data_IF_128666440158
#
_entry.id   IF_128666440158
#
_cell.length_a   1.000
_cell.length_b   1.000
_cell.length_c   1.000
_cell.angle_alpha   90.00
_cell.angle_beta   90.00
_cell.angle_gamma   90.00
#
_symmetry.space_group_name_H-M   'P 1'
#
loop_
_entity.id
_entity.type
_entity.pdbx_description
1 polymer ?
#
# COMPACT_ATOMS: atom_id res chain seq x y z
N UNK A 1 -1.21 13.68 20.54
CA UNK A 1 -1.13 11.98 20.23
C UNK A 1 0.00 11.91 19.95
N UNK A 2 0.51 10.50 20.51
CA UNK A 2 2.11 10.32 20.40
C UNK A 2 2.39 9.93 18.65
N UNK A 3 3.24 10.30 17.85
CA UNK A 3 3.39 10.02 16.46
C UNK A 3 3.10 8.70 16.22
N UNK A 4 3.35 8.35 17.00
CA UNK A 4 2.71 6.29 17.00
C UNK A 4 1.38 6.12 16.00
N UNK A 5 0.47 7.42 16.69
CA UNK A 5 -0.71 6.86 16.92
C UNK A 5 -1.26 7.80 15.40
N UNK A 6 -0.46 8.90 14.99
CA UNK A 6 -0.80 9.55 13.91
C UNK A 6 -0.32 8.66 12.96
N UNK A 7 0.65 7.79 12.96
CA UNK A 7 1.21 6.81 12.05
C UNK A 7 0.19 5.69 11.48
N UNK A 8 -0.37 5.31 12.92
CA UNK A 8 -1.50 4.05 12.72
C UNK A 8 -2.82 4.51 11.87
N UNK A 9 -2.99 5.75 12.60
CA UNK A 9 -4.26 6.00 12.32
C UNK A 9 -4.67 6.82 10.44
N UNK A 10 -2.96 7.08 9.89
CA UNK A 10 -3.38 7.62 8.47
C UNK A 10 -2.70 6.65 7.64
N UNK A 11 -1.83 5.49 8.14
CA UNK A 11 -1.46 4.69 7.28
C UNK A 11 -1.65 3.11 7.33
N UNK A 12 -2.33 2.77 8.28
CA UNK A 12 -2.26 1.38 8.77
C UNK A 12 -3.90 1.04 8.75
N UNK A 13 -4.38 0.86 8.19
CA UNK A 13 -6.37 0.98 7.73
C UNK A 13 -6.50 -0.28 7.12
N UNK A 14 -7.80 -0.78 7.43
CA UNK A 14 -8.21 -1.97 6.52
C UNK A 14 -8.27 -1.43 4.94
N UNK A 15 -8.55 -2.32 4.12
CA UNK A 15 -8.29 -2.20 2.56
C UNK A 15 -9.13 -3.07 1.45
N UNK A 16 -10.07 -2.84 1.31
CA UNK A 16 -10.23 -4.25 0.30
C UNK A 16 -9.91 -3.83 -1.34
N UNK A 17 -8.67 -4.19 -1.82
CA UNK A 17 -8.20 -4.26 -3.09
C UNK A 17 -7.39 -3.46 -2.80
N UNK A 18 -6.70 -2.69 -4.15
CA UNK A 18 -5.56 -1.50 -3.83
C UNK A 18 -5.89 -0.62 -3.67
N UNK A 19 -5.25 0.52 -3.17
CA UNK A 19 -5.84 1.29 -2.46
C UNK A 19 -5.91 2.65 -2.93
N UNK A 20 -5.32 2.59 -4.66
CA UNK A 20 -5.25 3.86 -5.57
C UNK A 20 -6.58 3.52 -5.92
N UNK A 21 -7.15 2.42 -6.91
CA UNK A 21 -8.55 2.23 -7.59
C UNK A 21 -9.45 2.26 -6.49
N UNK A 22 -9.43 1.95 -5.00
CA UNK A 22 -10.40 2.18 -4.44
C UNK A 22 -10.88 3.53 -3.45
N UNK A 23 -9.80 4.53 -3.71
CA UNK A 23 -9.52 5.78 -3.48
C UNK A 23 -10.72 6.53 -4.38
N UNK A 24 -10.56 5.95 -5.92
CA UNK A 24 -10.84 6.88 -7.00
C UNK A 24 -12.71 6.46 -6.88
N UNK A 25 -12.84 5.15 -6.18
CA UNK A 25 -14.30 4.86 -5.67
C UNK A 25 -14.60 5.34 -4.54
N UNK A 26 -14.10 5.28 -3.64
CA UNK A 26 -14.32 6.53 -2.64
C UNK A 26 -14.59 7.84 -3.21
N UNK A 27 -13.77 8.54 -3.44
CA UNK A 27 -14.28 10.14 -4.35
C UNK A 27 -15.47 9.79 -5.21
N UNK A 28 -15.78 8.81 -6.04
CA UNK A 28 -16.96 8.77 -6.74
C UNK A 28 -17.88 8.54 -5.95
N UNK A 29 -18.26 7.73 -4.46
CA UNK A 29 -18.99 7.16 -4.02
C UNK A 29 -19.61 8.83 -3.11
N UNK A 30 -18.56 9.52 -2.58
CA UNK A 30 -18.72 11.18 -2.19
C UNK A 30 -19.39 12.34 -2.97
N UNK A 31 -19.24 12.18 -4.36
CA UNK A 31 -20.13 13.00 -5.28
C UNK A 31 -21.01 12.17 -5.54
N UNK A 32 -21.27 11.29 -5.73
CA UNK A 32 -22.69 10.73 -5.97
C UNK A 32 -23.36 10.77 -4.63
N UNK A 33 -23.01 10.87 -3.73
CA UNK A 33 -24.02 10.86 -2.01
C UNK A 33 -24.53 12.66 -1.84
N UNK A 34 -23.69 13.37 -2.44
CA UNK A 34 -24.03 14.94 -2.94
C UNK A 34 -24.82 15.42 -3.81
N UNK A 35 -24.94 14.50 -4.96
CA UNK A 35 -25.54 14.70 -6.39
C UNK A 35 -27.26 13.90 -5.88
N UNK A 36 -27.33 13.00 -4.82
CA UNK A 36 -28.66 12.26 -4.62
C UNK A 36 -29.59 12.06 -5.59
N UNK A 37 -29.10 12.18 -7.13
CA UNK A 37 -30.03 11.50 -7.75
C UNK A 37 -29.13 10.14 -8.70
N UNK A 38 -29.75 9.99 -9.47
CA UNK A 38 -29.60 8.60 -10.40
C UNK A 38 -28.56 9.15 -11.35
N UNK A 39 -26.91 8.54 -11.15
CA UNK A 39 -25.44 8.36 -11.75
C UNK A 39 -25.70 8.67 -13.00
N UNK A 40 -25.74 9.45 -14.02
CA UNK A 40 -25.77 9.20 -15.53
C UNK A 40 -24.30 9.06 -16.51
N UNK A 41 -23.41 10.01 -15.51
CA UNK A 41 -21.91 10.46 -15.78
C UNK A 41 -20.93 9.91 -14.59
N UNK A 42 -19.78 9.59 -15.00
CA UNK A 42 -18.44 9.48 -13.70
C UNK A 42 -17.57 9.78 -14.55
N UNK A 43 -16.69 10.87 -14.23
CA UNK A 43 -15.66 11.59 -14.75
C UNK A 43 -14.41 11.40 -14.03
N UNK A 44 -13.68 10.75 -13.71
CA UNK A 44 -12.23 10.65 -13.03
C UNK A 44 -10.85 11.74 -13.30
N UNK A 45 -10.33 12.48 -13.11
CA UNK A 45 -9.23 12.91 -13.50
C UNK A 45 -8.01 12.64 -12.22
N UNK A 46 -6.50 12.02 -12.55
CA UNK A 46 -6.37 11.06 -11.35
C UNK A 46 -4.77 11.48 -11.93
N UNK A 47 -3.73 11.87 -10.94
CA UNK A 47 -2.15 11.85 -11.46
C UNK A 47 -1.61 10.43 -11.83
N UNK A 48 -0.38 10.32 -12.29
CA UNK A 48 0.41 9.65 -13.25
C UNK A 48 0.49 8.37 -12.08
N UNK A 49 0.64 8.71 -10.41
CA UNK A 49 0.45 6.90 -9.91
C UNK A 49 -0.56 6.12 -9.38
N UNK A 50 -1.53 7.41 -9.02
CA UNK A 50 -3.20 6.68 -8.96
C UNK A 50 -3.77 6.08 -10.44
N UNK A 51 -3.06 6.40 -11.45
CA UNK A 51 -2.97 6.08 -12.98
C UNK A 51 -2.36 4.59 -13.02
N UNK A 52 -1.75 4.58 -12.64
CA UNK A 52 -0.39 3.11 -12.86
C UNK A 52 -0.87 2.06 -12.03
N UNK A 53 -1.21 2.75 -10.53
CA UNK A 53 -1.29 1.33 -9.61
C UNK A 53 -3.03 1.36 -9.80
N UNK A 54 -3.79 1.62 -10.34
CA UNK A 54 -5.02 1.48 -10.87
C UNK A 54 -5.24 0.87 -12.32
N UNK A 55 -4.12 0.73 -13.36
CA UNK A 55 -4.41 0.36 -14.05
C UNK A 55 -4.75 -0.78 -14.63
N UNK A 56 -3.91 -1.96 -14.29
CA UNK A 56 -4.01 -2.83 -14.54
C UNK A 56 -4.54 -4.21 -13.89
N UNK A 57 -4.87 -3.65 -12.31
CA UNK A 57 -5.60 -4.35 -11.21
C UNK A 57 -6.93 -4.92 -11.35
N UNK A 58 -7.38 -6.24 -10.89
CA UNK A 58 -8.54 -6.12 -10.53
C UNK A 58 -9.54 -5.84 -9.24
N UNK A 59 -10.61 -5.34 -9.87
CA UNK A 59 -10.83 -4.63 -8.70
C UNK A 59 -12.54 -5.76 -8.04
N UNK A 60 -11.91 -5.59 -7.07
CA UNK A 60 -12.84 -6.18 -5.95
C UNK A 60 -14.48 -6.62 -6.24
N UNK A 61 -15.24 -7.98 -6.21
CA UNK A 61 -16.45 -7.78 -6.50
C UNK A 61 -17.01 -7.42 -8.29
N UNK A 62 -15.87 -7.62 -8.72
CA UNK A 62 -16.02 -7.27 -10.32
C UNK A 62 -16.27 -8.49 -11.22
N UNK A 63 -16.22 -9.83 -10.83
CA UNK A 63 -15.74 -10.90 -11.73
C UNK A 63 -14.36 -11.05 -12.71
N UNK A 64 -13.29 -10.02 -12.39
CA UNK A 64 -11.85 -9.94 -12.96
C UNK A 64 -11.84 -8.92 -13.86
N UNK A 65 -13.15 -7.72 -13.58
CA UNK A 65 -12.48 -6.89 -14.12
C UNK A 65 -12.25 -5.62 -13.92
N UNK A 66 -11.03 -4.82 -14.48
CA UNK A 66 -9.79 -3.98 -14.04
C UNK A 66 -9.84 -2.89 -14.39
N UNK A 67 -9.15 -1.67 -13.47
CA UNK A 67 -8.84 -0.17 -13.88
C UNK A 67 -9.75 0.55 -13.23
N UNK A 68 -8.92 2.08 -12.84
CA UNK A 68 -9.91 3.00 -12.15
C UNK A 68 -10.91 3.03 -13.14
N UNK A 69 -11.43 2.83 -14.02
CA UNK A 69 -12.86 3.30 -14.93
C UNK A 69 -14.42 2.55 -14.46
N UNK A 70 -13.59 1.07 -13.91
CA UNK A 70 -14.78 0.49 -12.85
C UNK A 70 -15.18 0.65 -11.90
N UNK A 71 -13.68 0.76 -11.05
CA UNK A 71 -13.59 1.47 -9.66
C UNK A 71 -14.66 2.92 -9.81
N UNK A 72 -14.72 3.88 -10.32
CA UNK A 72 -15.16 5.18 -10.43
C UNK A 72 -16.51 4.81 -10.45
N UNK A 73 -17.20 4.06 -11.36
CA UNK A 73 -18.41 3.76 -11.59
C UNK A 73 -19.19 2.79 -10.30
N UNK A 74 -18.40 1.88 -10.43
CA UNK A 74 -19.14 1.16 -9.49
C UNK A 74 -19.07 2.11 -7.80
N UNK A 75 -17.74 2.82 -7.65
CA UNK A 75 -18.62 3.57 -6.40
C UNK A 75 -19.17 4.66 -6.40
N UNK A 76 -19.70 5.17 -7.40
CA UNK A 76 -20.57 6.19 -7.65
C UNK A 76 -22.01 5.90 -7.21
N UNK A 77 -22.30 4.42 -7.86
CA UNK A 77 -23.43 3.51 -8.04
C UNK A 77 -23.49 3.39 -6.33
N UNK A 78 -22.73 3.16 -5.58
CA UNK A 78 -22.41 2.36 -4.36
C UNK A 78 -22.87 3.75 -3.07
N UNK A 79 -22.31 4.84 -3.25
CA UNK A 79 -22.79 6.11 -2.75
C UNK A 79 -23.10 5.95 -1.28
N UNK A 80 -22.00 5.34 -1.08
CA UNK A 80 -22.04 5.15 0.79
C UNK A 80 -20.19 5.57 1.30
N UNK A 81 -20.08 6.37 1.21
CA UNK A 81 -18.78 7.24 1.54
C UNK A 81 -18.38 6.64 3.34
N UNK A 82 -19.46 6.23 3.60
CA UNK A 82 -19.37 5.85 5.29
C UNK A 82 -18.07 4.69 5.39
N UNK A 83 -18.35 3.64 3.96
CA UNK A 83 -17.65 2.32 4.00
C UNK A 83 -15.82 2.91 3.77
N UNK A 84 -15.65 3.93 3.36
CA UNK A 84 -14.46 4.23 2.83
C UNK A 84 -13.18 3.55 2.23
N UNK A 85 -12.38 2.76 2.53
CA UNK A 85 -11.33 2.01 1.90
C UNK A 85 -11.75 0.43 1.72
N UNK A 86 -13.05 0.57 2.26
CA UNK A 86 -13.96 -0.72 2.19
C UNK A 86 -15.21 -0.47 1.55
N UNK A 87 -15.33 0.90 0.61
CA UNK A 87 -15.82 1.25 -0.21
C UNK A 87 -16.69 -0.23 -0.92
N UNK A 88 -16.33 -1.19 -1.91
CA UNK A 88 -16.62 -2.13 -2.80
C UNK A 88 -17.20 -3.12 -2.16
N UNK A 89 -17.23 -3.15 -0.40
CA UNK A 89 -17.93 -4.03 -0.05
C UNK A 89 -19.39 -4.15 -0.14
N UNK A 90 -19.68 -2.97 -0.51
CA UNK A 90 -21.19 -2.45 -1.03
C UNK A 90 -22.01 -3.02 -2.25
N UNK A 91 -20.69 -3.59 -3.31
CA UNK A 91 -21.29 -3.96 -4.61
C UNK A 91 -22.07 -5.23 -4.54
N UNK A 92 -22.80 -5.23 -5.36
CA UNK A 92 -23.69 -6.14 -5.72
C UNK A 92 -23.39 -6.61 -7.52
N UNK A 93 -24.55 -7.54 -8.05
CA UNK A 93 -24.54 -7.44 -8.84
C UNK A 93 -25.14 -6.95 -9.85
N UNK A 94 -26.22 -6.22 -9.41
CA UNK A 94 -27.16 -5.00 -9.85
C UNK A 94 -26.79 -3.69 -10.22
N UNK A 95 -25.29 -3.45 -9.31
CA UNK A 95 -24.80 -2.25 -9.26
C UNK A 95 -23.29 -2.59 -10.14
N UNK A 96 -23.18 -4.01 -10.13
CA UNK A 96 -21.93 -4.39 -11.12
C UNK A 96 -22.49 -4.24 -12.60
N UNK A 97 -23.26 -4.74 -13.43
CA UNK A 97 -24.69 -4.83 -14.19
C UNK A 97 -24.30 -2.74 -15.34
N UNK A 98 -24.73 -2.56 -13.71
CA UNK A 98 -25.30 -0.84 -13.86
C UNK A 98 -23.85 -0.23 -14.11
N UNK A 99 -22.84 -0.51 -13.47
CA UNK A 99 -21.24 0.13 -13.66
C UNK A 99 -20.82 -0.80 -14.70
N UNK A 100 -20.78 -1.60 -15.80
CA UNK A 100 -20.57 -2.33 -16.86
C UNK A 100 -21.11 -1.28 -18.08
N UNK A 101 -22.52 -1.17 -17.22
CA UNK A 101 -23.01 0.11 -18.32
C UNK A 101 -23.01 1.11 -18.76
N UNK A 102 -22.48 1.74 -17.26
CA UNK A 102 -22.26 3.06 -17.42
C UNK A 102 -20.65 3.41 -18.05
N UNK A 103 -19.46 1.78 -18.32
CA UNK A 103 -18.25 2.16 -18.71
C UNK A 103 -18.43 1.58 -20.46
N UNK A 104 -19.07 0.74 -20.50
CA UNK A 104 -19.47 0.40 -21.84
C UNK A 104 -20.12 0.93 -23.05
N UNK A 105 -20.75 2.59 -22.69
CA UNK A 105 -21.28 3.45 -23.07
C UNK A 105 -20.41 4.97 -23.00
N UNK A 106 -19.13 4.20 -22.46
CA UNK A 106 -18.45 5.60 -22.42
C UNK A 106 -19.03 6.41 -21.56
N UNK A 107 -20.15 6.49 -20.63
CA UNK A 107 -20.32 7.33 -19.66
C UNK A 107 -19.40 7.37 -18.30
N UNK A 108 -18.61 6.47 -18.17
CA UNK A 108 -18.03 6.19 -17.21
C UNK A 108 -16.55 6.58 -17.78
N UNK A 109 -15.70 8.06 -17.31
CA UNK A 109 -13.95 7.46 -17.85
C UNK A 109 -13.32 8.11 -16.92
N UNK A 110 -11.59 7.77 -17.00
CA UNK A 110 -10.47 8.60 -16.28
C UNK A 110 -9.99 8.86 -16.97
N UNK A 111 -9.29 10.42 -16.90
CA UNK A 111 -7.96 10.57 -17.53
C UNK A 111 -6.80 10.88 -16.81
N UNK A 112 -5.87 10.98 -17.21
CA UNK A 112 -4.32 11.16 -16.34
C UNK A 112 -4.17 12.92 -16.49
N UNK A 113 -3.47 13.14 -15.50
CA UNK A 113 -3.42 15.10 -15.51
C UNK A 113 -1.72 14.56 -14.69
N UNK A 114 -1.05 14.70 -15.74
CA UNK A 114 0.37 14.48 -15.52
C UNK A 114 0.94 16.01 -14.52
N UNK A 115 0.59 16.93 -14.48
CA UNK A 115 0.92 18.31 -13.58
C UNK A 115 0.65 18.16 -12.28
N UNK A 116 -0.54 17.12 -11.67
CA UNK A 116 -0.46 16.50 -10.47
C UNK A 116 0.46 15.59 -10.28
N UNK A 117 1.03 15.56 -8.49
CA UNK A 117 1.48 14.74 -7.87
C UNK A 117 0.98 14.08 -6.40
N UNK A 118 1.63 13.26 -5.84
CA UNK A 118 1.22 13.25 -4.33
C UNK A 118 -0.58 12.48 -4.00
N UNK A 119 -0.68 11.92 -4.50
CA UNK A 119 -2.14 10.97 -4.62
C UNK A 119 -3.12 12.03 -5.19
N UNK A 120 -3.34 12.56 -6.14
CA UNK A 120 -4.48 13.24 -7.20
C UNK A 120 -5.36 13.07 -7.04
N UNK A 121 -6.89 13.00 -6.78
CA UNK A 121 -8.07 12.31 -7.30
C UNK A 121 -9.11 13.42 -7.46
N UNK A 122 -9.97 13.85 -8.40
CA UNK A 122 -11.11 14.60 -8.77
C UNK A 122 -12.07 13.86 -9.48
N UNK A 123 -13.24 13.49 -8.98
CA UNK A 123 -14.18 12.82 -9.57
C UNK A 123 -15.26 13.73 -9.91
N UNK A 124 -16.10 13.97 -10.87
CA UNK A 124 -17.17 14.65 -11.05
C UNK A 124 -18.25 13.86 -11.64
N UNK A 125 -19.79 13.73 -11.01
CA UNK A 125 -20.47 12.57 -11.20
C UNK A 125 -21.62 13.65 -11.67
N UNK A 126 -22.41 13.04 -12.51
CA UNK A 126 -23.90 13.94 -12.97
C UNK A 126 -25.06 12.88 -13.14
N UNK A 127 -26.12 13.73 -13.29
CA UNK A 127 -27.49 13.13 -12.92
C UNK A 127 -28.57 14.29 -12.71
N UNK A 128 -29.80 13.80 -13.13
CA UNK A 128 -30.85 14.53 -13.21
C UNK A 128 -30.79 15.79 -13.29
N UNK A 129 -29.89 16.56 -13.90
CA UNK A 129 -29.61 17.89 -14.38
C UNK A 129 -28.56 18.32 -13.29
N UNK A 130 -28.32 17.63 -12.58
CA UNK A 130 -27.45 18.06 -11.57
C UNK A 130 -25.61 17.45 -11.91
N UNK A 131 -24.75 17.99 -11.22
CA UNK A 131 -23.36 18.04 -10.79
C UNK A 131 -23.20 17.94 -9.44
N UNK A 132 -22.14 16.97 -9.42
CA UNK A 132 -21.39 16.77 -7.79
C UNK A 132 -19.97 16.26 -7.55
N UNK A 133 -19.02 16.82 -7.38
CA UNK A 133 -17.59 16.85 -7.49
C UNK A 133 -17.09 16.47 -6.45
N UNK A 134 -16.08 15.49 -5.89
CA UNK A 134 -15.35 15.17 -5.11
C UNK A 134 -13.63 15.08 -5.46
N UNK A 135 -12.76 16.07 -4.66
CA UNK A 135 -10.78 15.92 -4.83
C UNK A 135 -10.88 15.39 -3.34
N UNK A 136 -9.97 14.26 -3.75
CA UNK A 136 -8.97 13.79 -2.90
C UNK A 136 -7.39 14.29 -2.86
N UNK A 137 -6.65 14.52 -2.01
CA UNK A 137 -5.51 15.39 -2.09
C UNK A 137 -4.64 14.49 -0.91
N UNK A 138 -3.51 13.99 -1.59
CA UNK A 138 -2.25 14.09 -0.45
C UNK A 138 -2.46 12.96 0.70
N UNK A 139 -3.77 11.92 0.22
CA UNK A 139 -3.92 10.70 1.09
C UNK A 139 -4.99 10.08 0.55
N UNK A 140 -5.32 9.23 0.61
CA UNK A 140 -6.08 8.09 0.46
C UNK A 140 -8.26 8.55 0.61
N UNK A 141 -8.33 8.98 1.56
CA UNK A 141 -9.33 9.49 2.29
C UNK A 141 -9.30 10.72 2.57
N UNK A 142 -8.52 11.93 2.22
CA UNK A 142 -8.60 13.30 2.41
C UNK A 142 -9.14 14.07 1.46
N UNK A 143 -9.94 14.27 2.12
CA UNK A 143 -11.25 15.31 1.11
C UNK A 143 -10.46 16.60 1.16
N UNK A 144 -10.33 17.09 -0.09
CA UNK A 144 -9.90 18.76 -0.02
C UNK A 144 -10.70 19.70 -0.51
N UNK A 145 -11.43 18.72 -1.52
CA UNK A 145 -12.81 19.30 -2.23
C UNK A 145 -14.48 18.71 -1.98
N UNK A 146 -15.24 19.42 -1.77
CA UNK A 146 -16.74 18.89 -1.99
C UNK A 146 -17.76 19.69 -2.72
N UNK A 147 -18.25 19.72 -3.68
CA UNK A 147 -19.43 20.45 -4.39
C UNK A 147 -20.73 19.93 -5.04
N UNK A 148 -21.78 20.64 -5.02
CA UNK A 148 -23.12 19.98 -6.13
C UNK A 148 -23.04 21.53 -6.45
N UNK A 149 -23.62 21.12 -7.30
CA UNK A 149 -24.28 22.34 -8.01
C UNK A 149 -23.34 23.74 -8.44
N UNK A 150 -22.36 23.76 -8.49
CA UNK A 150 -21.41 24.95 -7.75
C UNK A 150 -21.74 25.28 -6.80
N UNK A 151 -22.00 24.79 -5.65
CA UNK A 151 -22.55 25.48 -4.18
C UNK A 151 -21.18 24.44 -3.27
N UNK A 152 -19.59 25.12 -2.92
CA UNK A 152 -19.05 24.18 -2.26
C UNK A 152 -19.63 24.04 -1.09
N UNK A 153 -19.50 22.52 -0.65
CA UNK A 153 -19.69 22.02 0.57
C UNK A 153 -18.44 21.80 1.81
N UNK A 154 -17.57 21.54 1.13
CA UNK A 154 -16.07 21.27 2.19
C UNK A 154 -14.85 22.00 0.88
N UNK A 155 -14.06 22.84 1.55
CA UNK A 155 -12.75 22.92 1.18
C UNK A 155 -11.93 23.40 1.75
N UNK A 156 -10.81 22.44 1.67
CA UNK A 156 -9.38 22.84 2.71
C UNK A 156 -8.85 23.88 3.01
N UNK A 157 -9.08 25.46 1.63
CA UNK A 157 -8.80 26.57 1.54
C UNK A 157 -9.60 27.15 2.45
N UNK A 158 -10.71 26.87 3.23
CA UNK A 158 -11.27 27.63 4.29
C UNK A 158 -10.57 27.12 5.89
N UNK A 159 -10.40 28.40 6.40
CA UNK A 159 -9.39 28.35 7.94
C UNK A 159 -10.19 27.71 9.17
N UNK A 160 -11.37 26.40 8.66
CA UNK A 160 -11.86 25.57 9.80
C UNK A 160 -10.77 24.42 9.69
N UNK A 161 -10.25 24.73 10.92
CA UNK A 161 -8.98 23.88 11.51
C UNK A 161 -9.03 22.02 10.79
N UNK A 162 -8.39 22.53 9.34
CA UNK A 162 -7.66 21.27 9.03
C UNK A 162 -6.06 21.40 9.44
N UNK A 163 -6.42 20.71 10.57
CA UNK A 163 -5.28 19.85 11.44
C UNK A 163 -4.74 18.95 10.06
N UNK A 164 -3.61 19.50 9.48
CA UNK A 164 -2.77 18.77 8.04
C UNK A 164 -2.66 17.36 8.77
N UNK A 165 -3.93 16.63 8.34
CA UNK A 165 -3.49 15.07 8.66
C UNK A 165 -2.34 14.31 8.27
N UNK A 166 -0.91 14.89 7.62
CA UNK A 166 0.08 14.44 7.40
C UNK A 166 1.22 15.67 8.28
N UNK A 167 1.25 16.16 9.08
CA UNK A 167 2.25 17.41 9.56
C UNK A 167 2.18 15.84 10.02
N UNK A 168 2.98 15.13 10.89
CA UNK A 168 3.27 13.77 11.62
C UNK A 168 4.68 13.49 10.65
N UNK A 169 4.38 12.95 9.45
CA UNK A 169 5.34 12.95 8.07
C UNK A 169 6.58 14.28 8.45
N UNK A 170 6.58 15.28 9.03
CA UNK A 170 7.59 16.57 9.05
C UNK A 170 8.39 16.05 10.20
N UNK A 171 8.03 15.28 11.27
CA UNK A 171 8.53 14.75 12.22
C UNK A 171 8.73 13.67 12.47
N UNK A 172 8.25 13.00 11.48
CA UNK A 172 8.48 11.43 10.99
C UNK A 172 9.98 11.37 10.42
N UNK A 173 9.75 12.43 9.56
CA UNK A 173 11.68 12.77 8.51
C UNK A 173 12.64 12.69 9.75
N UNK A 174 12.32 13.67 10.56
CA UNK A 174 13.39 14.36 11.67
C UNK A 174 14.04 12.99 12.58
N UNK A 175 12.58 11.88 12.48
CA UNK A 175 13.29 11.02 13.46
C UNK A 175 14.31 10.07 13.26
N UNK A 176 15.44 9.80 14.29
CA UNK A 176 16.06 8.40 13.91
C UNK A 176 15.48 7.37 14.92
N UNK A 177 16.01 6.02 13.80
CA UNK A 177 15.76 4.71 14.28
C UNK A 177 15.48 3.89 15.75
N UNK A 178 16.62 4.80 16.47
CA UNK A 178 16.83 4.91 18.04
C UNK A 178 15.09 5.56 18.66
N UNK A 179 14.87 6.45 18.15
CA UNK A 179 13.47 7.21 18.63
C UNK A 179 12.32 6.42 18.04
N UNK A 180 12.70 5.71 16.99
CA UNK A 180 11.24 4.91 16.35
C UNK A 180 10.96 3.75 17.09
N UNK A 181 12.02 3.38 17.22
CA UNK A 181 12.18 2.03 18.54
C UNK A 181 11.64 2.44 20.36
N UNK A 182 11.94 3.94 20.48
CA UNK A 182 11.73 4.22 21.79
C UNK A 182 10.11 4.58 21.99
N UNK A 183 9.60 4.65 20.73
CA UNK A 183 7.57 4.91 20.81
C UNK A 183 7.22 3.57 21.13
N UNK A 184 7.94 2.08 21.02
CA UNK A 184 7.03 0.73 21.43
C UNK A 184 6.71 1.01 22.65
N UNK A 185 7.51 1.92 23.63
CA UNK A 185 7.89 1.55 25.27
C UNK A 185 6.34 1.96 25.42
N UNK A 186 5.33 3.37 24.54
CA UNK A 186 4.46 3.54 24.94
C UNK A 186 3.15 3.24 24.72
N UNK A 187 3.66 1.88 24.08
CA UNK A 187 2.36 1.05 23.39
C UNK A 187 1.42 0.18 25.00
N UNK A 188 0.07 0.54 24.48
CA UNK A 188 -1.10 -0.14 25.29
C UNK A 188 -1.55 -1.07 25.06
N UNK A 189 -2.35 -1.35 25.48
CA UNK A 189 -3.17 -2.75 25.18
C UNK A 189 -4.00 -2.76 24.22
N UNK A 190 -4.72 -1.19 23.57
CA UNK A 190 -5.47 -1.17 22.33
C UNK A 190 -4.90 -1.12 21.14
N UNK A 191 -3.08 -0.97 21.38
CA UNK A 191 -2.54 -0.76 20.32
C UNK A 191 -2.19 -2.07 19.93
N UNK A 192 -1.99 -3.37 20.93
CA UNK A 192 -0.99 -4.24 21.20
C UNK A 192 -3.25 -5.51 20.07
N UNK A 193 -4.16 -4.95 20.62
CA UNK A 193 -5.73 -5.25 20.26
C UNK A 193 -5.89 -5.04 19.00
N UNK A 194 -5.02 -3.90 18.03
CA UNK A 194 -5.06 -3.35 16.77
C UNK A 194 -4.31 -3.71 15.78
N UNK A 195 -3.07 -3.94 16.26
CA UNK A 195 -2.04 -4.53 15.59
C UNK A 195 -2.26 -6.23 15.85
N UNK A 196 -3.21 -7.18 16.53
CA UNK A 196 -3.34 -8.32 16.33
C UNK A 196 -4.26 -8.77 15.41
N UNK A 197 -5.52 -7.60 15.26
CA UNK A 197 -6.16 -7.52 14.24
C UNK A 197 -5.66 -7.39 13.01
N UNK A 198 -4.54 -6.74 12.76
CA UNK A 198 -4.05 -6.45 11.53
C UNK A 198 -3.18 -7.51 11.10
N UNK A 199 -3.07 -8.58 12.11
CA UNK A 199 -2.30 -9.63 11.68
C UNK A 199 -3.64 -10.82 11.42
N UNK A 200 -4.46 -10.85 11.72
CA UNK A 200 -5.51 -11.70 11.58
C UNK A 200 -6.43 -11.41 10.02
N UNK A 201 -6.35 -10.44 10.09
CA UNK A 201 -6.70 -10.15 8.82
C UNK A 201 -5.92 -10.01 7.75
N UNK A 202 -4.88 -10.05 8.28
CA UNK A 202 -3.94 -10.63 6.57
C UNK A 202 -3.64 -11.95 6.64
N UNK A 203 -3.56 -12.63 7.79
CA UNK A 203 -3.85 -14.40 7.71
C UNK A 203 -4.93 -14.87 6.71
N UNK A 204 -6.06 -14.34 7.31
CA UNK A 204 -7.08 -14.68 6.71
C UNK A 204 -7.57 -14.12 4.89
N UNK A 205 -6.59 -13.34 4.78
CA UNK A 205 -6.47 -13.45 3.18
C UNK A 205 -5.23 -14.56 2.24
N UNK A 206 -4.36 -14.21 3.29
CA UNK A 206 -3.50 -15.55 2.91
C UNK A 206 -3.70 -16.68 2.58
N UNK A 207 -4.96 -17.10 3.69
CA UNK A 207 -5.36 -18.81 3.64
C UNK A 207 -6.60 -18.76 2.15
N UNK A 208 -7.15 -17.79 2.22
CA UNK A 208 -7.93 -17.80 0.77
C UNK A 208 -6.78 -17.74 -0.38
N UNK A 209 -5.78 -17.13 -0.56
CA UNK A 209 -5.06 -16.99 -1.15
C UNK A 209 -4.25 -18.51 -1.72
N UNK A 210 -4.46 -19.45 -0.65
CA UNK A 210 -3.79 -20.84 -0.88
C UNK A 210 -4.64 -21.05 -2.43
N UNK A 211 -5.91 -20.70 -2.37
CA UNK A 211 -6.53 -21.62 -3.20
C UNK A 211 -6.64 -21.05 -4.72
N UNK A 212 -5.66 -20.26 -4.96
CA UNK A 212 -5.30 -19.75 -5.85
C UNK A 212 -4.36 -20.30 -6.67
N UNK A 213 -4.18 -20.56 -8.09
CA UNK A 213 -2.88 -21.15 -8.80
C UNK A 213 -2.63 -19.94 -9.48
N UNK A 214 -1.68 -19.50 -8.77
CA UNK A 214 -1.07 -18.57 -8.74
C UNK A 214 0.66 -18.04 -8.18
N UNK A 215 1.28 -17.33 -8.18
CA UNK A 215 3.15 -17.13 -7.16
C UNK A 215 2.80 -18.11 -6.12
N UNK A 216 1.86 -17.99 -4.73
CA UNK A 216 1.99 -18.26 -3.71
C UNK A 216 1.77 -20.00 -4.23
N UNK A 217 0.90 -21.17 -5.34
CA UNK A 217 0.94 -22.17 -5.77
C UNK A 217 2.44 -22.81 -5.73
N UNK A 218 2.77 -21.87 -6.76
CA UNK A 218 3.94 -22.19 -7.51
C UNK A 218 5.29 -22.25 -6.61
N UNK A 219 5.46 -21.36 -5.71
CA UNK A 219 6.34 -21.56 -4.47
C UNK A 219 6.19 -22.76 -3.64
N UNK A 220 5.02 -22.39 -2.96
CA UNK A 220 4.55 -24.15 -2.67
C UNK A 220 5.34 -25.61 -3.45
N UNK A 221 4.39 -25.32 -4.35
CA UNK A 221 4.81 -26.53 -5.79
C UNK A 221 6.92 -26.49 -5.90
N UNK A 222 7.34 -25.50 -5.60
CA UNK A 222 8.57 -25.20 -5.56
C UNK A 222 9.76 -26.31 -3.85
N UNK A 223 8.32 -26.15 -2.64
CA UNK A 223 8.61 -27.48 -1.97
C UNK A 223 8.30 -28.61 -1.65
N UNK A 224 6.91 -29.04 -2.79
CA UNK A 224 7.05 -30.14 -2.59
C UNK A 224 7.47 -31.06 -3.83
N UNK A 225 7.94 -30.11 -4.31
CA UNK A 225 9.08 -30.84 -5.43
C UNK A 225 10.96 -31.27 -4.89
N UNK A 226 10.98 -30.53 -3.51
CA UNK A 226 12.27 -30.28 -2.83
C UNK A 226 13.50 -29.76 -3.33
N UNK A 227 13.12 -28.59 -4.33
CA UNK A 227 13.80 -27.48 -5.06
C UNK A 227 13.90 -26.41 -3.88
N UNK A 228 13.12 -26.30 -3.04
CA UNK A 228 12.89 -25.22 -1.57
C UNK A 228 12.81 -25.91 -0.27
N UNK A 229 13.64 -25.73 0.65
CA UNK A 229 13.21 -26.43 1.75
C UNK A 229 11.63 -26.19 2.78
N UNK A 230 11.16 -26.86 3.29
CA UNK A 230 10.02 -26.76 4.12
C UNK A 230 10.68 -25.76 5.55
N UNK A 231 10.63 -24.43 5.26
CA UNK A 231 10.94 -23.83 6.52
C UNK A 231 10.93 -21.97 6.31
N UNK A 232 11.06 -21.84 7.69
CA UNK A 232 10.95 -20.39 7.59
C UNK A 232 10.93 -19.00 6.30
N UNK A 233 11.98 -19.43 6.03
CA UNK A 233 12.12 -18.27 4.43
C UNK A 233 10.95 -19.14 3.69
N UNK A 234 10.53 -20.03 3.15
CA UNK A 234 9.72 -20.82 2.55
C UNK A 234 8.35 -20.75 2.65
N UNK A 235 7.88 -20.74 4.14
CA UNK A 235 6.42 -20.93 4.78
C UNK A 235 5.87 -19.04 4.72
N UNK A 236 6.76 -18.55 5.10
CA UNK A 236 6.85 -16.73 5.08
C UNK A 236 6.78 -16.23 3.44
N UNK A 237 7.25 -17.08 2.61
CA UNK A 237 6.92 -16.37 1.35
C UNK A 237 6.29 -17.34 0.37
N UNK A 238 5.52 -18.42 1.05
CA UNK A 238 3.88 -18.76 0.34
C UNK A 238 3.00 -17.49 1.25
N UNK A 239 3.15 -17.77 2.67
CA UNK A 239 2.20 -16.55 3.21
C UNK A 239 1.81 -15.74 2.20
N UNK A 240 2.86 -14.99 2.46
CA UNK A 240 2.85 -13.80 1.60
C UNK A 240 2.43 -13.58 0.57
N UNK A 241 2.63 -14.25 -0.49
CA UNK A 241 3.04 -14.71 -2.31
C UNK A 241 1.05 -14.88 -2.01
N UNK A 242 0.52 -15.44 -1.61
CA UNK A 242 -1.01 -16.08 -1.30
C UNK A 242 -1.84 -15.07 -0.44
N UNK A 243 -1.29 -14.30 0.38
CA UNK A 243 -2.19 -13.05 0.54
C UNK A 243 -2.11 -11.79 -0.51
N UNK A 244 -0.80 -11.89 -1.12
CA UNK A 244 -0.35 -10.94 -2.17
C UNK A 244 -1.57 -11.31 -3.81
N UNK A 245 -1.51 -12.95 -3.67
CA UNK A 245 -2.03 -12.92 -4.84
C UNK A 245 -3.92 -13.15 -4.84
N UNK A 246 -4.35 -13.07 -3.77
CA UNK A 246 -5.52 -13.16 -3.56
C UNK A 246 -6.19 -11.36 -3.62
N UNK A 247 -5.37 -10.97 -2.94
CA UNK A 247 -5.40 -9.37 -3.03
C UNK A 247 -5.68 -8.99 -4.49
N UNK A 248 -4.53 -8.79 -5.14
CA UNK A 248 -4.50 -8.53 -6.18
C UNK A 248 -5.16 -9.59 -7.65
N UNK A 249 -6.05 -10.65 -7.43
CA UNK A 249 -6.82 -11.15 -7.88
C UNK A 249 -8.20 -10.52 -7.76
N UNK A 250 -8.47 -9.37 -7.00
CA UNK A 250 -9.75 -8.86 -6.03
C UNK A 250 -10.59 -10.02 -5.48
N UNK A 251 -9.72 -10.63 -4.50
CA UNK A 251 -10.93 -11.46 -3.92
C UNK A 251 -11.54 -10.35 -2.67
N UNK A 252 -12.84 -10.55 -2.17
CA UNK A 252 -13.31 -9.96 -1.37
C UNK A 252 -12.82 -9.88 -0.01
N UNK A 253 -11.87 -10.19 0.53
CA UNK A 253 -11.39 -9.84 1.83
C UNK A 253 -10.13 -8.86 1.77
N UNK A 254 -10.71 -7.49 2.96
CA UNK A 254 -9.96 -6.95 3.03
C UNK A 254 -8.41 -7.31 4.11
N UNK A 255 -7.18 -6.13 3.97
CA UNK A 255 -6.13 -6.60 4.39
C UNK A 255 -5.77 -5.32 5.36
N UNK A 256 -4.79 -5.48 5.98
CA UNK A 256 -4.69 -4.73 7.15
C UNK A 256 -3.34 -3.73 6.26
N UNK A 257 -3.68 -2.46 5.45
CA UNK A 257 -2.19 -1.63 5.27
C UNK A 257 -1.19 -1.31 6.45
N UNK A 258 0.15 -1.33 5.29
CA UNK A 258 0.90 -0.24 6.13
C UNK A 258 1.42 1.11 4.60
N UNK A 259 2.21 2.22 4.97
CA UNK A 259 2.51 3.22 4.19
C UNK A 259 1.17 3.06 3.12
N UNK A 260 -0.36 3.02 3.72
CA UNK A 260 -1.42 3.32 2.84
C UNK A 260 -1.70 2.26 1.70
N UNK A 261 -0.70 0.84 1.66
CA UNK A 261 -0.65 -0.25 0.69
C UNK A 261 -1.01 -1.31 1.48
N UNK A 262 -1.54 -2.72 0.89
CA UNK A 262 -2.23 -3.39 1.25
C UNK A 262 -1.11 -4.42 1.24
N UNK A 263 -0.69 -4.26 0.22
CA UNK A 263 0.71 -5.41 -0.22
C UNK A 263 1.82 -4.95 1.10
N UNK A 264 2.10 -4.16 0.63
CA UNK A 264 3.02 -3.61 2.02
C UNK A 264 2.84 -3.88 3.45
N UNK A 265 1.34 -3.37 3.40
CA UNK A 265 1.17 -4.52 4.84
C UNK A 265 1.36 -5.97 5.03
N UNK A 266 0.98 -6.61 4.68
CA UNK A 266 1.07 -7.77 3.55
C UNK A 266 2.80 -8.40 4.44
N UNK A 267 3.69 -7.63 3.70
CA UNK A 267 4.64 -7.89 4.17
C UNK A 267 5.49 -7.57 5.80
N UNK A 268 5.26 -6.16 5.95
CA UNK A 268 5.54 -5.62 7.12
C UNK A 268 4.55 -6.34 8.38
N UNK A 269 3.22 -6.89 8.23
CA UNK A 269 3.07 -8.18 9.06
C UNK A 269 3.30 -9.33 9.37
N UNK A 270 2.89 -10.03 8.10
CA UNK A 270 3.11 -11.37 7.99
C UNK A 270 4.56 -11.87 7.92
N UNK A 271 5.73 -11.39 7.59
CA UNK A 271 6.72 -11.85 7.34
C UNK A 271 7.24 -11.89 8.92
N UNK A 272 7.52 -10.89 9.58
CA UNK A 272 7.78 -10.85 11.36
C UNK A 272 6.60 -11.40 12.05
N UNK A 273 5.05 -11.77 11.97
CA UNK A 273 5.10 -12.60 12.30
C UNK A 273 4.93 -14.19 12.10
N UNK A 274 5.47 -14.70 11.06
CA UNK A 274 5.53 -16.03 10.40
C UNK A 274 7.11 -16.30 11.49
N UNK A 275 8.16 -15.47 11.48
CA UNK A 275 9.27 -15.92 11.69
C UNK A 275 9.04 -15.98 13.22
N UNK A 276 8.67 -14.78 14.01
CA UNK A 276 8.54 -14.58 15.25
C UNK A 276 7.99 -16.06 15.72
N UNK A 277 6.45 -16.10 14.91
CA UNK A 277 6.06 -17.64 15.54
C UNK A 277 7.02 -18.93 15.39
N UNK A 278 7.86 -18.75 14.28
CA UNK A 278 8.82 -20.04 14.06
C UNK A 278 9.80 -20.01 15.25
N UNK A 279 10.13 -18.97 15.44
CA UNK A 279 11.42 -18.63 16.45
C UNK A 279 11.16 -18.85 17.56
N UNK A 280 9.77 -19.00 18.60
CA UNK A 280 8.70 -18.96 19.40
C UNK A 280 8.95 -17.44 20.46
N UNK A 281 9.11 -16.23 19.65
CA UNK A 281 9.16 -15.21 20.36
C UNK A 281 7.89 -15.12 20.68
N UNK A 282 7.93 -14.81 22.04
CA UNK A 282 6.92 -13.98 22.56
C UNK A 282 5.41 -13.09 21.96
N UNK A 283 4.60 -13.64 21.83
CA UNK A 283 3.41 -12.59 20.91
C UNK A 283 3.44 -10.98 21.04
N UNK A 284 3.52 -10.73 22.68
CA UNK A 284 3.94 -9.32 22.58
C UNK A 284 4.85 -8.72 22.00
N UNK A 285 6.05 -9.53 22.09
CA UNK A 285 7.26 -8.63 21.29
C UNK A 285 7.01 -8.99 19.83
N UNK A 286 6.66 -9.67 19.54
CA UNK A 286 5.82 -9.89 17.55
C UNK A 286 4.92 -8.72 17.28
N UNK A 287 3.80 -8.50 18.21
CA UNK A 287 3.41 -7.54 18.37
C UNK A 287 4.51 -6.01 18.12
N UNK A 288 4.87 -5.85 19.01
CA UNK A 288 5.33 -4.58 19.44
C UNK A 288 6.78 -4.35 17.79
N UNK A 289 7.19 -5.51 17.37
CA UNK A 289 8.56 -5.29 16.33
C UNK A 289 7.05 -5.50 15.34
N UNK A 290 5.64 -5.86 14.91
CA UNK A 290 5.01 -5.20 13.73
C UNK A 290 4.56 -3.77 13.89
N UNK A 291 4.94 -3.05 14.95
CA UNK A 291 4.64 -1.88 15.14
C UNK A 291 5.32 -1.01 14.92
N UNK A 292 7.16 -1.33 14.97
CA UNK A 292 8.17 -0.97 14.52
C UNK A 292 8.44 -1.17 13.00
N UNK A 293 7.62 -2.45 12.15
CA UNK A 293 7.84 -2.66 11.17
C UNK A 293 7.14 -1.32 10.22
N UNK A 294 6.05 -1.10 11.03
CA UNK A 294 4.93 0.13 10.43
C UNK A 294 5.24 1.30 10.75
N UNK A 295 6.20 1.60 11.73
CA UNK A 295 6.97 3.05 11.87
C UNK A 295 8.13 3.18 10.77
N UNK A 296 8.83 2.56 10.39
CA UNK A 296 9.69 2.39 9.46
C UNK A 296 9.44 2.15 8.08
N UNK A 297 8.31 1.40 7.80
CA UNK A 297 7.53 1.66 6.26
C UNK A 297 7.12 3.25 6.43
N UNK A 298 6.40 3.86 7.43
CA UNK A 298 6.07 4.86 6.82
C UNK A 298 7.26 6.36 7.18
N UNK A 299 8.29 6.01 7.77
CA UNK A 299 9.53 6.69 7.81
C UNK A 299 9.95 6.74 6.44
N UNK A 300 10.26 5.23 6.02
CA UNK A 300 10.75 5.20 4.75
C UNK A 300 10.06 5.79 3.17
N UNK A 301 8.48 5.75 3.28
CA UNK A 301 7.60 6.70 2.70
C UNK A 301 7.94 7.90 2.93
N UNK A 302 7.88 8.40 3.96
CA UNK A 302 8.56 9.86 4.10
C UNK A 302 9.40 10.47 3.24
N UNK A 303 10.35 9.98 2.95
CA UNK A 303 11.84 10.61 2.39
C UNK A 303 11.56 10.18 1.01
N UNK A 304 10.74 8.50 0.33
CA UNK A 304 10.96 8.12 -0.76
C UNK A 304 9.52 8.72 -1.69
N UNK A 305 8.84 8.61 -1.10
CA UNK A 305 7.22 9.37 -1.53
C UNK A 305 6.00 8.06 -1.67
N UNK A 306 4.84 8.73 -1.75
CA UNK A 306 3.63 7.35 -1.72
C UNK A 306 3.66 6.78 -3.01
N UNK A 307 4.29 7.20 -3.84
CA UNK A 307 3.89 6.85 -5.79
C UNK A 307 5.09 6.67 -5.91
N UNK A 308 6.36 6.73 -5.45
CA UNK A 308 7.81 6.17 -6.56
C UNK A 308 7.60 5.24 -7.52
N UNK A 309 8.57 5.27 -8.00
CA UNK A 309 8.95 4.31 -9.18
C UNK A 309 9.91 2.97 -8.41
N UNK A 310 10.39 2.97 -7.45
CA UNK A 310 10.48 1.65 -6.11
C UNK A 310 9.64 1.44 -5.79
N UNK A 311 9.70 -0.12 -5.85
CA UNK A 311 8.14 -0.63 -5.39
C UNK A 311 8.16 -0.75 -3.73
N UNK A 312 7.73 0.04 -3.14
CA UNK A 312 7.37 0.39 -1.43
C UNK A 312 6.93 -0.97 -1.07
N UNK A 313 6.82 -2.58 -1.35
CA UNK A 313 6.34 -3.64 -0.89
C UNK A 313 8.04 -4.42 -0.56
N UNK A 314 8.89 -3.82 -1.51
CA UNK A 314 10.43 -4.18 -1.87
C UNK A 314 11.27 -3.35 -0.29
N UNK A 315 11.07 -1.87 -0.58
CA UNK A 315 11.76 -1.11 -0.16
C UNK A 315 11.40 -1.08 1.39
N UNK A 316 10.55 -0.14 1.57
CA UNK A 316 9.92 0.31 2.63
C UNK A 316 9.29 -1.08 3.59
N UNK A 317 8.73 -2.01 3.18
CA UNK A 317 7.77 -2.81 4.11
C UNK A 317 8.59 -3.94 4.32
N UNK A 318 9.85 -4.37 2.90
CA UNK A 318 10.98 -5.21 3.63
C UNK A 318 12.11 -4.92 4.56
N UNK A 319 12.24 -3.28 4.57
CA UNK A 319 12.99 -2.81 5.42
C UNK A 319 12.79 -2.97 6.41
N UNK A 320 11.46 -2.24 6.84
CA UNK A 320 10.56 -2.72 8.31
C UNK A 320 10.10 -3.97 8.62
N UNK A 321 10.24 -5.03 7.82
CA UNK A 321 9.95 -6.56 8.39
C UNK A 321 11.48 -7.04 8.44
N UNK A 322 12.57 -6.26 8.04
CA UNK A 322 13.84 -6.98 8.42
C UNK A 322 14.19 -6.14 10.06
N UNK A 323 13.90 -4.87 10.03
CA UNK A 323 14.16 -4.48 11.56
C UNK A 323 13.24 -5.08 12.31
N UNK A 324 12.12 -5.69 11.96
CA UNK A 324 11.13 -6.43 13.32
C UNK A 324 11.80 -7.59 13.49
N UNK A 325 12.53 -8.13 12.58
CA UNK A 325 13.17 -9.36 12.70
C UNK A 325 14.63 -9.57 14.11
N UNK A 326 15.10 -8.17 13.53
CA UNK A 326 16.71 -8.16 14.44
C UNK A 326 15.65 -7.85 15.58
N UNK A 327 15.00 -6.31 16.03
CA UNK A 327 14.38 -6.23 16.80
C UNK A 327 13.78 -7.54 18.22
N UNK A 328 13.28 -8.49 17.73
CA UNK A 328 12.55 -9.85 17.72
C UNK A 328 13.94 -10.62 18.48
N UNK A 329 14.73 -10.52 17.94
CA UNK A 329 15.94 -11.69 18.48
C UNK A 329 17.29 -11.04 18.73
N UNK A 330 17.63 -9.74 19.29
CA UNK A 330 18.32 -8.73 19.69
C UNK A 330 17.94 -7.40 20.39
N UNK A 331 16.86 -7.41 20.41
CA UNK A 331 15.80 -6.27 21.21
C UNK A 331 17.03 -5.23 19.71
N UNK A 332 16.92 -3.67 20.97
CA UNK A 332 17.33 -2.69 20.07
C UNK A 332 18.63 -2.33 20.05
N UNK A 333 19.17 -3.47 18.99
CA UNK A 333 20.31 -3.55 18.94
C UNK A 333 20.80 -2.84 17.57
N UNK A 334 21.14 -1.43 17.35
CA UNK A 334 20.96 -0.53 16.34
C UNK A 334 22.02 -0.81 14.90
N UNK A 335 23.40 -1.47 16.13
CA UNK A 335 24.45 -1.95 15.31
C UNK A 335 23.87 -2.74 14.09
N UNK A 336 23.19 -3.81 14.52
CA UNK A 336 22.83 -5.04 13.64
C UNK A 336 21.18 -4.37 12.73
N UNK A 337 20.53 -3.12 13.12
CA UNK A 337 19.33 -2.42 12.74
C UNK A 337 20.26 -2.27 11.22
N UNK A 338 21.29 -0.98 11.74
CA UNK A 338 22.34 -0.41 10.29
C UNK A 338 21.95 -1.21 9.44
N UNK A 339 23.09 -2.80 9.95
CA UNK A 339 23.74 -4.05 8.87
C UNK A 339 22.27 -4.08 7.81
N UNK A 340 21.36 -4.40 8.91
CA UNK A 340 19.73 -5.49 8.04
C UNK A 340 19.53 -4.09 7.20
N UNK A 341 19.13 -2.89 7.21
CA UNK A 341 18.84 -1.83 6.43
C UNK A 341 19.35 -1.78 5.44
N UNK A 342 20.77 -1.72 5.72
CA UNK A 342 21.90 -1.28 4.66
C UNK A 342 21.74 -2.77 3.11
N UNK A 343 22.05 -3.67 3.99
CA UNK A 343 21.56 -5.41 3.49
C UNK A 343 20.90 -5.27 2.40
N UNK A 344 19.56 -4.77 2.75
CA UNK A 344 18.31 -5.27 2.05
C UNK A 344 18.11 -3.68 1.18
N UNK A 345 18.45 -2.71 1.35
CA UNK A 345 18.19 -1.41 0.35
C UNK A 345 19.52 -1.60 -0.71
N UNK A 346 20.40 -2.48 -0.50
CA UNK A 346 21.45 -2.83 -1.67
C UNK A 346 21.21 -3.99 -2.34
N UNK A 347 20.35 -5.12 -1.61
CA UNK A 347 20.18 -6.03 -2.62
C UNK A 347 19.29 -5.53 -3.57
N UNK A 348 18.16 -5.25 -2.88
CA UNK A 348 16.65 -4.94 -3.60
C UNK A 348 16.47 -3.60 -4.21
N UNK A 349 17.06 -2.27 -3.90
CA UNK A 349 16.92 -0.86 -3.93
C UNK A 349 16.31 -0.79 -4.96
N UNK A 350 17.06 -1.46 -5.81
CA UNK A 350 16.41 -0.76 -7.42
C UNK A 350 14.90 -1.43 -8.36
N UNK A 351 14.50 -2.02 -7.46
CA UNK A 351 13.37 -2.59 -8.27
C UNK A 351 11.68 -2.01 -7.87
N UNK A 352 11.64 -1.92 -9.69
CA UNK A 352 10.67 -1.14 -9.86
C UNK A 352 9.30 -0.99 -9.42
N UNK A 353 8.18 -0.29 -9.62
CA UNK A 353 6.93 -0.27 -9.16
C UNK A 353 6.10 -0.03 -10.42
N UNK A 354 5.43 -0.84 -11.54
CA UNK A 354 4.94 -0.76 -12.40
C UNK A 354 3.27 -0.67 -12.03
N UNK A 355 2.71 -0.39 -11.18
CA UNK A 355 1.28 -0.80 -10.93
C UNK A 355 0.90 -1.62 -10.46
N UNK A 356 -0.29 -1.44 -9.82
CA UNK A 356 -0.98 -2.76 -9.43
C UNK A 356 -1.33 -4.41 -10.19
N UNK A 357 -0.92 -4.84 -9.64
CA UNK A 357 -1.21 -6.39 -10.78
C UNK A 357 -0.73 -7.92 -9.71
N UNK A 358 -1.00 -8.98 -10.58
CA UNK A 358 -0.67 -10.53 -10.06
C UNK A 358 0.63 -10.38 -9.81
N UNK A 359 1.02 -9.82 -10.89
CA UNK A 359 3.08 -9.42 -10.57
C UNK A 359 3.31 -9.08 -9.19
N UNK A 360 2.87 -8.39 -8.33
CA UNK A 360 3.02 -7.94 -7.02
C UNK A 360 3.51 -8.83 -6.40
N UNK A 361 2.84 -9.62 -6.08
CA UNK A 361 3.35 -11.10 -5.39
C UNK A 361 4.35 -11.52 -5.90
N UNK A 362 5.07 -11.60 -6.72
CA UNK A 362 6.67 -11.79 -7.46
C UNK A 362 7.61 -10.86 -6.44
N UNK A 363 7.05 -9.97 -6.37
CA UNK A 363 7.56 -8.79 -5.68
C UNK A 363 7.76 -8.65 -3.98
N UNK A 364 6.76 -9.09 -3.90
CA UNK A 364 6.80 -9.68 -2.18
C UNK A 364 7.37 -10.73 -1.54
N UNK A 365 7.42 -11.81 -2.72
CA UNK A 365 8.49 -12.93 -2.57
C UNK A 365 9.65 -12.80 -2.51
N UNK A 366 10.54 -12.13 -3.32
CA UNK A 366 11.39 -11.42 -3.49
C UNK A 366 11.61 -10.31 -2.14
N UNK A 367 10.89 -9.85 -1.81
CA UNK A 367 10.81 -9.04 -0.50
C UNK A 367 11.25 -9.76 1.19
N UNK A 368 10.31 -10.56 0.73
CA UNK A 368 10.32 -11.63 1.77
C UNK A 368 11.64 -11.97 2.33
N UNK A 369 12.21 -13.04 0.75
CA UNK A 369 13.40 -13.47 1.09
C UNK A 369 14.53 -12.53 1.75
N UNK A 370 14.66 -11.65 0.70
CA UNK A 370 15.66 -10.58 0.97
C UNK A 370 15.55 -9.99 2.39
N UNK A 371 14.82 -9.63 3.20
CA UNK A 371 14.21 -8.88 4.52
C UNK A 371 14.95 -10.15 5.63
N UNK A 372 14.21 -11.37 5.41
CA UNK A 372 14.92 -12.60 6.13
C UNK A 372 16.73 -12.85 6.20
N UNK A 373 16.80 -12.69 5.05
CA UNK A 373 18.22 -13.06 4.51
C UNK A 373 19.08 -12.04 5.75
N UNK A 374 18.81 -10.19 5.32
CA UNK A 374 19.66 -9.52 5.73
C UNK A 374 19.10 -9.20 7.65
N UNK A 375 18.02 -9.44 7.97
CA UNK A 375 18.04 -9.71 9.19
C UNK A 375 18.68 -11.03 9.91
N UNK A 376 18.68 -12.11 9.33
CA UNK A 376 19.86 -13.16 9.72
C UNK A 376 21.35 -12.91 9.54
N UNK A 377 22.19 -12.30 8.65
CA UNK A 377 23.23 -11.30 8.73
C UNK A 377 23.41 -10.79 9.22
N UNK A 378 22.42 -9.73 9.54
CA UNK A 378 23.17 -8.47 11.01
C UNK A 378 23.32 -9.11 11.95
N UNK A 379 22.18 -10.49 12.54
CA UNK A 379 22.14 -11.21 13.56
C UNK A 379 23.30 -11.65 14.01
N UNK A 380 23.93 -11.90 13.07
CA UNK A 380 25.40 -12.62 13.21
C UNK A 380 26.60 -11.76 13.09
N UNK A 381 26.42 -10.18 13.02
CA UNK A 381 27.48 -9.29 12.90
C UNK A 381 27.74 -9.01 11.70
N UNK A 382 27.29 -9.14 10.36
CA UNK A 382 27.64 -9.37 8.73
C UNK A 382 26.26 -8.76 8.38
N UNK A 383 26.63 -7.81 7.20
CA UNK A 383 26.07 -7.27 6.70
C UNK A 383 26.48 -5.97 5.66
N UNK A 384 26.19 -5.51 4.78
CA UNK A 384 26.77 -4.18 3.96
C UNK A 384 26.91 -3.11 5.07
N UNK A 385 28.00 -2.37 4.48
CA UNK A 385 28.47 -1.60 5.20
C UNK A 385 28.33 -0.20 4.60
N UNK A 386 29.11 1.16 4.71
CA UNK A 386 29.27 2.29 4.29
C UNK A 386 30.52 2.01 3.01
N UNK A 387 31.16 1.06 2.99
CA UNK A 387 32.11 0.81 2.51
C UNK A 387 31.88 0.24 0.94
N UNK A 388 30.45 -0.14 0.61
CA UNK A 388 29.72 -0.85 -0.23
C UNK A 388 28.88 0.30 -1.00
N UNK A 389 29.01 0.61 -1.92
CA UNK A 389 28.22 0.91 -3.02
C UNK A 389 27.53 2.85 -2.43
N UNK A 390 26.17 3.11 -3.14
CA UNK A 390 25.74 4.09 -1.98
C UNK A 390 25.08 4.08 -1.03
N UNK A 391 25.60 2.97 -0.18
CA UNK A 391 24.62 2.72 1.06
C UNK A 391 25.37 3.46 2.21
N UNK A 392 25.01 4.02 3.29
CA UNK A 392 25.76 5.44 4.24
C UNK A 392 25.93 4.56 5.69
N UNK A 393 26.35 5.33 6.42
CA UNK A 393 27.28 4.89 7.59
C UNK A 393 26.04 4.20 8.45
N UNK A 394 24.90 4.72 8.69
CA UNK A 394 23.63 4.29 9.33
C UNK A 394 22.31 4.12 8.37
N UNK A 395 21.22 3.53 8.65
CA UNK A 395 20.33 3.48 8.60
C UNK A 395 19.41 4.50 7.38
N UNK A 396 19.36 5.62 8.46
CA UNK A 396 18.75 7.19 7.83
C UNK A 396 19.67 7.69 6.50
N UNK A 397 20.97 7.52 6.58
CA UNK A 397 21.60 8.17 5.64
C UNK A 397 21.83 7.01 4.28
N UNK A 398 21.86 5.75 4.54
CA UNK A 398 21.37 5.19 3.00
C UNK A 398 19.70 5.36 3.25
N UNK A 399 18.96 5.26 3.49
CA UNK A 399 17.16 6.19 2.87
C UNK A 399 17.81 7.31 2.42
N UNK A 400 18.13 7.78 2.86
CA UNK A 400 18.43 9.51 2.52
C UNK A 400 18.91 9.09 1.09
N UNK A 401 20.16 8.45 0.80
CA UNK A 401 20.97 8.08 -0.37
C UNK A 401 19.73 7.46 -1.54
N UNK A 402 19.27 6.74 -0.85
CA UNK A 402 18.39 5.61 -1.85
C UNK A 402 17.16 6.92 -1.97
N UNK A 403 16.31 8.14 -1.00
CA UNK A 403 15.64 8.90 -1.53
C UNK A 403 16.03 9.45 -2.42
N UNK A 404 17.28 10.18 -2.99
CA UNK A 404 17.63 10.84 -3.17
C UNK A 404 17.64 10.53 -5.05
N UNK A 405 18.33 8.87 -4.83
CA UNK A 405 18.50 8.47 -6.24
C UNK A 405 16.98 8.01 -6.35
N UNK A 406 15.84 7.94 -6.35
CA UNK A 406 14.36 7.67 -6.34
C UNK A 406 14.02 8.91 -6.96
N UNK A 407 13.98 9.99 -6.40
CA UNK A 407 13.85 11.42 -6.43
C UNK A 407 14.57 12.13 -7.56
N UNK A 408 15.57 11.96 -8.01
CA UNK A 408 16.86 12.78 -9.09
C UNK A 408 16.97 12.12 -10.07
N UNK A 409 17.35 10.60 -9.18
CA UNK A 409 18.04 9.35 -10.37
C UNK A 409 16.80 8.52 -11.68
N UNK A 410 15.74 8.79 -10.63
CA UNK A 410 14.51 8.02 -11.51
C UNK A 410 13.66 8.67 -11.89
N UNK A 411 13.83 10.10 -12.11
CA UNK A 411 12.49 11.35 -12.34
C UNK A 411 12.12 11.15 -13.40
N UNK A 412 12.17 9.94 -14.52
CA UNK A 412 11.81 10.01 -15.69
C UNK A 412 11.19 8.74 -15.74
N UNK A 413 11.12 7.89 -14.68
CA UNK A 413 10.99 6.26 -15.03
C UNK A 413 9.46 6.44 -14.85
N UNK A 414 8.64 6.84 -14.26
CA UNK A 414 7.21 6.69 -13.88
C UNK A 414 6.54 7.58 -15.43
N UNK A 415 7.47 8.40 -15.81
CA UNK A 415 6.63 8.98 -17.12
C UNK A 415 6.78 7.75 -17.98
N UNK A 416 8.42 7.15 -18.47
CA UNK A 416 8.15 6.50 -19.36
C UNK A 416 7.68 4.76 -19.29
N UNK A 417 7.37 4.71 -17.62
CA UNK A 417 6.30 3.36 -17.74
C UNK A 417 4.82 3.72 -18.06
N UNK A 418 4.33 4.79 -17.30
CA UNK A 418 3.09 5.35 -18.31
C UNK A 418 2.81 5.39 -19.72
N UNK A 419 3.53 5.52 -20.21
CA UNK A 419 4.18 6.00 -22.25
C UNK A 419 3.86 4.84 -21.95
N UNK A 420 4.72 3.56 -21.79
CA UNK A 420 4.54 2.08 -22.73
C UNK A 420 3.22 1.55 -21.84
N UNK A 421 2.78 2.18 -20.67
CA UNK A 421 1.45 1.17 -20.29
C UNK A 421 -0.21 1.77 -21.19
N UNK A 422 0.21 3.15 -21.45
CA UNK A 422 -0.60 3.67 -22.72
C UNK A 422 -0.96 3.54 -23.76
N UNK A 423 0.46 3.10 -24.60
CA UNK A 423 0.74 2.42 -25.98
C UNK A 423 -0.07 1.16 -25.74
N UNK A 424 0.12 0.62 -24.87
CA UNK A 424 -0.58 -0.91 -25.16
C UNK A 424 -1.90 -0.80 -25.44
N UNK A 425 -2.60 0.26 -24.60
CA UNK A 425 -4.64 0.51 -24.74
C UNK A 425 -4.72 0.51 -26.00
N UNK A 426 -3.75 1.82 -26.62
CA UNK A 426 -4.24 1.71 -28.40
C UNK A 426 -4.05 0.67 -29.65
N UNK A 427 -3.59 -0.47 -28.64
CA UNK A 427 -2.97 -1.35 -29.38
C UNK A 427 -4.57 -2.23 -29.33
N UNK A 428 -5.18 -2.42 -28.57
CA UNK A 428 -5.93 -3.05 -28.43
C UNK A 428 -7.44 -2.91 -29.28
N UNK A 429 -7.89 -3.98 -30.31
CA UNK A 429 -8.46 -4.04 -31.62
C UNK A 429 -9.84 -3.00 -31.17
#
# INVERSE_FOLDING_TARGET
MSIYHDVIKSEVFPALGCTEPIAVAYAASLAAERLGAEVETVTASVDPGVFKNGFAVTVPKTGGLKGNVIAAALGALIARPELKMEILSGADERLLAQAELLVSSGRATVALVKERTDLYIDVVVTGGGRTARAVLEGGHTNIVRLECDGRILLNADEPVSAVDSHAYRAVLRQMTFSEMIGLLDDLDQGDLVYLKRGVEMNLRIAEEGKQLTKVGHYVEELVRKGFLLADVVSSSKILTASASDARMAGLPYPVMSSGGSGNQGIVAILVPYNVGMFFHVPEETILRSIALSHLVNAYIKCHTGDLAPICGCAIAAGVGAAVAIVYQQAGPDMHKIDLAVNTIISDIGGMLCDGAKGGCALKVVSSTDAAIRAAYMALNGHGISEEEGFVGKSAEETIHNLSRIADKGMALVDDTMLCIMLQKRSTEP
#
